data_IF_252001408382
#
_entry.id   IF_252001408382
#
_cell.length_a   1.000
_cell.length_b   1.000
_cell.length_c   1.000
_cell.angle_alpha   90.00
_cell.angle_beta   90.00
_cell.angle_gamma   90.00
#
_symmetry.space_group_name_H-M   'P 1'
#
loop_
_entity.id
_entity.type
_entity.pdbx_description
1 polymer ?
#
# COMPACT_ATOMS: atom_id res chain seq x y z
N UNK A 1 16.98 9.25 -13.19
CA UNK A 1 16.99 8.09 -12.78
C UNK A 1 17.63 6.90 -12.83
N UNK A 2 17.78 6.27 -13.58
CA UNK A 2 18.38 4.70 -14.31
C UNK A 2 19.63 5.00 -14.05
N UNK A 3 20.69 5.93 -14.35
CA UNK A 3 22.03 6.35 -14.72
C UNK A 3 22.69 6.55 -13.04
N UNK A 4 21.68 7.25 -12.08
CA UNK A 4 22.21 7.09 -10.66
C UNK A 4 21.76 6.07 -9.97
N UNK A 5 20.65 5.00 -10.64
CA UNK A 5 20.64 3.75 -10.20
C UNK A 5 21.38 2.85 -10.46
N UNK A 6 22.60 3.04 -11.72
CA UNK A 6 23.99 2.31 -11.74
C UNK A 6 24.77 2.91 -11.02
N UNK A 7 25.04 4.42 -10.80
CA UNK A 7 26.17 4.50 -10.02
C UNK A 7 26.13 3.80 -8.28
N UNK A 8 24.82 4.20 -7.86
CA UNK A 8 24.37 3.72 -6.75
C UNK A 8 24.91 2.43 -6.22
N UNK A 9 24.57 1.27 -7.07
CA UNK A 9 24.69 0.03 -7.61
C UNK A 9 26.08 -0.56 -7.45
N UNK A 10 26.68 0.55 -8.60
CA UNK A 10 28.51 -0.17 -8.70
C UNK A 10 29.35 0.67 -7.76
N UNK A 11 28.65 1.69 -7.21
CA UNK A 11 29.96 2.64 -6.27
C UNK A 11 30.09 2.01 -4.77
N UNK A 12 29.10 0.98 -4.46
CA UNK A 12 28.55 0.39 -3.24
C UNK A 12 30.20 0.13 -2.50
N UNK A 13 30.77 -1.08 -3.37
CA UNK A 13 32.23 -1.31 -3.21
C UNK A 13 33.37 -0.70 -3.02
N UNK A 14 33.37 0.07 -3.97
CA UNK A 14 34.67 1.10 -4.19
C UNK A 14 34.22 2.39 -2.70
N UNK A 15 33.45 3.02 -2.76
CA UNK A 15 32.88 3.73 -1.08
C UNK A 15 33.14 3.27 0.12
N UNK A 16 32.63 2.10 0.33
CA UNK A 16 32.52 0.91 1.34
C UNK A 16 34.44 0.85 1.80
N UNK A 17 34.72 0.42 0.66
CA UNK A 17 36.39 0.08 1.16
C UNK A 17 37.22 1.43 1.29
N UNK A 18 36.65 2.73 0.76
CA UNK A 18 37.49 3.97 1.47
C UNK A 18 36.75 4.79 2.67
N UNK A 19 35.93 3.72 3.03
CA UNK A 19 35.15 4.62 4.14
C UNK A 19 34.36 5.88 3.87
N UNK A 20 33.71 5.87 2.46
CA UNK A 20 32.62 6.78 2.35
C UNK A 20 31.22 6.19 2.11
N UNK A 21 31.04 5.78 3.28
CA UNK A 21 29.27 5.66 2.99
C UNK A 21 28.26 6.06 2.68
N UNK A 22 28.53 7.25 3.63
CA UNK A 22 28.18 9.13 3.84
C UNK A 22 27.93 9.18 2.15
N UNK A 23 28.85 9.00 1.22
CA UNK A 23 28.64 9.62 -0.14
C UNK A 23 27.61 8.26 -0.82
N UNK A 24 27.70 7.35 -0.78
CA UNK A 24 26.43 6.08 -0.89
C UNK A 24 25.13 6.44 -0.38
N UNK A 25 25.09 6.93 0.96
CA UNK A 25 23.63 7.58 1.59
C UNK A 25 23.18 8.53 0.87
N UNK A 26 23.88 9.61 0.46
CA UNK A 26 23.78 11.16 -0.49
C UNK A 26 23.40 10.77 -2.01
N UNK A 27 23.73 9.77 -2.57
CA UNK A 27 23.37 8.88 -3.70
C UNK A 27 21.44 8.43 -3.83
N UNK A 28 21.52 7.90 -2.86
CA UNK A 28 20.39 7.21 -2.60
C UNK A 28 19.60 8.24 -2.21
N UNK A 29 19.76 9.04 -1.55
CA UNK A 29 18.51 10.39 -1.42
C UNK A 29 18.61 11.09 -2.99
N UNK A 30 19.48 11.27 -3.97
CA UNK A 30 19.29 11.75 -5.38
C UNK A 30 18.53 10.56 -5.41
N UNK A 31 18.70 9.40 -5.32
CA UNK A 31 17.81 8.42 -6.47
C UNK A 31 16.33 9.12 -6.08
N UNK A 32 16.18 8.49 -4.88
CA UNK A 32 14.98 9.08 -4.42
C UNK A 32 14.10 10.17 -4.68
N UNK A 33 14.98 11.21 -4.91
CA UNK A 33 13.88 12.77 -5.35
C UNK A 33 14.01 12.74 -6.94
N UNK A 34 15.02 11.99 -7.63
CA UNK A 34 14.78 11.58 -8.76
C UNK A 34 13.45 10.77 -9.15
N UNK A 35 13.18 9.82 -8.34
CA UNK A 35 11.96 8.47 -8.70
C UNK A 35 10.33 9.31 -7.92
N UNK A 36 10.70 10.03 -7.15
CA UNK A 36 9.68 11.12 -6.72
C UNK A 36 9.74 11.94 -8.00
N UNK A 37 10.39 12.82 -8.23
CA UNK A 37 10.61 13.80 -9.48
C UNK A 37 9.24 13.29 -10.84
N UNK A 38 9.63 11.90 -11.06
CA UNK A 38 9.02 10.91 -11.75
C UNK A 38 7.52 11.02 -11.60
N UNK A 39 7.67 10.15 -10.53
CA UNK A 39 6.10 10.49 -10.06
C UNK A 39 5.12 11.46 -10.29
N UNK A 40 5.65 12.56 -9.96
CA UNK A 40 5.31 13.65 -10.24
C UNK A 40 4.64 13.79 -11.75
N UNK A 41 5.80 14.03 -12.11
CA UNK A 41 5.31 14.24 -13.84
C UNK A 41 4.76 12.68 -14.25
N UNK A 42 4.36 11.83 -14.00
CA UNK A 42 3.51 10.79 -14.46
C UNK A 42 2.11 10.88 -14.21
N UNK A 43 2.19 11.69 -13.00
CA UNK A 43 0.60 12.05 -12.54
C UNK A 43 0.11 13.31 -13.05
N UNK A 44 0.86 13.80 -13.62
CA UNK A 44 0.19 15.26 -14.63
C UNK A 44 -0.90 14.75 -15.59
N UNK A 45 -0.75 14.34 -16.42
CA UNK A 45 -1.13 13.40 -17.55
C UNK A 45 -2.56 12.21 -17.13
N UNK A 46 -1.66 12.01 -15.63
CA UNK A 46 -3.15 11.42 -15.06
C UNK A 46 -4.58 12.21 -14.20
N UNK A 47 -3.57 13.03 -14.02
CA UNK A 47 -4.70 14.32 -13.37
C UNK A 47 -5.42 15.72 -14.34
N UNK A 48 -4.53 15.34 -15.31
CA UNK A 48 -5.32 16.37 -16.52
C UNK A 48 -6.20 16.00 -17.12
N UNK A 49 -6.42 14.00 -17.95
CA UNK A 49 -7.38 13.11 -17.51
C UNK A 49 -8.47 12.74 -16.84
N UNK A 50 -8.25 13.43 -15.85
CA UNK A 50 -9.52 12.97 -14.40
C UNK A 50 -10.05 14.25 -14.20
N UNK A 51 -9.08 15.49 -14.21
CA UNK A 51 -9.62 16.67 -13.68
C UNK A 51 -9.07 18.02 -14.66
N UNK A 52 -9.13 17.88 -16.01
CA UNK A 52 -8.81 18.81 -16.54
C UNK A 52 -8.81 20.34 -16.18
N UNK A 53 -7.75 21.34 -16.17
CA UNK A 53 -8.18 22.61 -15.70
C UNK A 53 -9.50 23.12 -16.37
N UNK A 54 -10.06 24.22 -16.02
CA UNK A 54 -11.15 24.94 -16.11
C UNK A 54 -10.72 26.04 -16.26
N UNK A 55 -11.33 26.92 -17.01
CA UNK A 55 -12.77 27.14 -18.53
C UNK A 55 -12.21 25.79 -19.47
N UNK A 56 -13.06 24.99 -19.11
CA UNK A 56 -12.20 23.78 -20.43
C UNK A 56 -11.87 24.47 -21.95
N UNK A 57 -12.69 25.25 -22.22
CA UNK A 57 -12.97 26.20 -23.63
C UNK A 57 -11.60 26.41 -23.32
N UNK A 58 -10.22 26.59 -23.01
CA UNK A 58 -9.13 27.95 -22.80
C UNK A 58 -7.94 26.51 -23.11
N UNK A 59 -8.47 25.34 -22.81
CA UNK A 59 -7.49 23.78 -22.63
C UNK A 59 -5.94 24.11 -23.83
N UNK A 60 -6.48 24.38 -24.42
CA UNK A 60 -5.41 24.75 -26.23
C UNK A 60 -4.58 25.78 -26.02
N UNK A 61 -4.91 26.78 -24.56
CA UNK A 61 -4.03 28.39 -24.83
C UNK A 61 -3.90 28.21 -23.22
N UNK A 62 -3.83 27.25 -22.60
CA UNK A 62 -3.30 27.48 -20.89
C UNK A 62 -1.67 26.91 -21.22
N UNK A 63 -1.05 27.94 -20.51
CA UNK A 63 0.59 27.16 -20.45
C UNK A 63 0.89 25.54 -20.02
N UNK A 64 2.14 25.53 -20.20
CA UNK A 64 2.45 23.67 -19.99
C UNK A 64 2.46 23.21 -18.43
N UNK A 65 2.37 24.02 -17.45
CA UNK A 65 2.75 23.93 -16.03
C UNK A 65 1.18 23.66 -16.12
N UNK A 66 0.45 25.07 -16.11
CA UNK A 66 -0.75 24.57 -16.09
C UNK A 66 -1.87 23.27 -16.33
N UNK A 67 -0.93 22.49 -17.32
CA UNK A 67 -1.62 21.16 -18.08
C UNK A 67 -1.45 20.30 -16.82
N UNK A 68 -0.48 20.45 -16.27
CA UNK A 68 0.16 19.51 -15.53
C UNK A 68 -0.23 19.45 -14.20
N UNK A 69 -0.04 21.15 -13.28
CA UNK A 69 -0.70 21.48 -12.28
C UNK A 69 -2.24 21.49 -12.64
N UNK A 70 -3.10 20.36 -12.33
CA UNK A 70 -4.17 20.60 -12.18
C UNK A 70 -4.57 20.37 -10.38
N UNK A 71 -5.90 20.60 -10.41
CA UNK A 71 -6.58 21.23 -8.80
C UNK A 71 -6.47 19.50 -8.19
N UNK A 72 -6.20 18.83 -8.72
CA UNK A 72 -6.39 16.74 -8.36
C UNK A 72 -4.11 16.57 -8.50
N UNK A 73 -3.63 17.70 -8.98
CA UNK A 73 -2.42 16.78 -8.76
C UNK A 73 -1.52 16.81 -7.77
N UNK A 74 -1.21 17.59 -6.96
CA UNK A 74 -0.11 17.39 -6.01
C UNK A 74 -1.50 16.60 -4.84
N UNK A 75 -2.59 16.83 -4.65
CA UNK A 75 -3.43 15.51 -3.95
C UNK A 75 -3.38 14.01 -3.94
N UNK A 76 -2.94 14.02 -5.56
CA UNK A 76 -2.37 12.59 -5.97
C UNK A 76 -1.46 12.15 -5.90
N UNK A 77 -0.09 13.21 -6.19
CA UNK A 77 0.98 13.03 -5.59
C UNK A 77 1.24 12.39 -4.00
N UNK A 78 0.50 13.15 -3.11
CA UNK A 78 0.86 12.97 -1.87
C UNK A 78 0.03 11.46 -1.55
N UNK A 79 -0.89 11.08 -1.85
CA UNK A 79 -1.84 9.27 -2.11
C UNK A 79 -0.68 8.25 -2.62
N UNK A 80 -0.36 8.68 -3.71
CA UNK A 80 0.38 7.41 -4.33
C UNK A 80 2.21 7.92 -3.60
N UNK A 81 2.87 9.08 -2.84
CA UNK A 81 4.05 8.90 -2.00
C UNK A 81 3.76 7.96 -0.99
N UNK A 82 2.55 7.96 -0.65
CA UNK A 82 2.11 7.17 0.73
C UNK A 82 1.89 5.57 0.12
N UNK A 83 1.37 5.60 -0.67
CA UNK A 83 0.54 3.81 -1.72
C UNK A 83 2.21 3.47 -1.66
N UNK A 84 3.39 3.57 -2.94
CA UNK A 84 4.33 3.33 -3.50
C UNK A 84 5.35 3.54 -1.87
N UNK A 85 5.50 3.80 -1.06
CA UNK A 85 6.05 3.81 0.09
C UNK A 85 5.36 2.87 0.83
N UNK A 86 4.61 2.30 1.14
CA UNK A 86 3.65 1.02 1.49
C UNK A 86 3.76 -0.11 0.69
N UNK A 87 3.68 -0.25 -0.23
CA UNK A 87 4.35 -0.82 -1.27
C UNK A 87 5.69 -1.53 -1.79
N UNK A 88 6.80 -0.56 -1.63
CA UNK A 88 7.69 -0.87 -1.14
C UNK A 88 7.93 -1.36 0.31
N UNK A 89 7.56 -0.90 1.40
CA UNK A 89 7.37 -2.05 2.73
C UNK A 89 7.44 -3.37 2.74
N UNK A 90 6.05 -3.28 2.31
CA UNK A 90 5.48 -4.75 1.80
C UNK A 90 6.30 -5.33 1.02
N UNK A 91 6.71 -5.29 0.14
CA UNK A 91 7.69 -5.90 -1.04
C UNK A 91 9.05 -6.52 -0.35
N UNK A 92 9.67 -6.07 0.77
CA UNK A 92 10.33 -6.35 1.77
C UNK A 92 9.83 -7.21 2.75
N UNK A 93 8.61 -6.99 2.77
CA UNK A 93 7.74 -8.25 3.46
C UNK A 93 8.09 -9.92 3.08
N UNK A 94 7.60 -9.34 1.09
CA UNK A 94 7.43 -10.39 0.33
C UNK A 94 8.98 -11.45 0.64
N UNK A 95 9.71 -10.22 0.28
CA UNK A 95 11.24 -11.24 0.31
C UNK A 95 11.68 -11.84 1.69
N UNK A 96 11.72 -11.03 2.54
CA UNK A 96 11.92 -11.23 3.98
C UNK A 96 11.12 -12.47 3.87
N UNK A 97 10.24 -12.74 3.73
CA UNK A 97 9.07 -14.21 4.76
C UNK A 97 9.71 -14.67 3.29
N UNK A 98 10.25 -14.92 1.76
CA UNK A 98 10.73 -15.91 1.26
C UNK A 98 12.23 -16.63 1.31
N UNK A 99 13.05 -15.69 2.03
CA UNK A 99 13.75 -15.54 2.34
C UNK A 99 14.30 -16.46 3.20
N UNK A 100 13.66 -16.35 4.23
CA UNK A 100 13.67 -16.99 5.62
C UNK A 100 13.04 -18.32 5.68
N UNK A 101 11.47 -18.78 4.65
CA UNK A 101 11.50 -19.71 4.31
C UNK A 101 11.82 -21.11 3.58
N UNK A 102 13.08 -20.19 2.43
CA UNK A 102 13.77 -21.33 1.82
C UNK A 102 14.92 -21.31 2.71
N UNK A 103 16.14 -20.39 3.42
CA UNK A 103 16.82 -20.39 3.80
C UNK A 103 17.28 -21.80 4.97
N UNK A 104 18.29 -22.17 4.89
CA UNK A 104 18.29 -23.72 5.70
C UNK A 104 19.52 -23.10 7.14
N UNK A 105 19.72 -22.16 6.48
CA UNK A 105 20.99 -21.82 7.83
C UNK A 105 20.04 -20.76 8.89
N UNK A 106 20.29 -21.14 10.55
CA UNK A 106 20.13 -20.23 11.39
C UNK A 106 20.28 -18.69 11.39
N UNK A 107 21.36 -18.44 11.18
CA UNK A 107 22.16 -17.19 11.08
C UNK A 107 21.30 -15.95 9.38
N UNK A 108 20.82 -16.57 8.97
CA UNK A 108 19.99 -16.15 7.17
C UNK A 108 18.51 -16.43 7.88
N UNK A 109 18.07 -17.48 8.79
CA UNK A 109 16.79 -16.89 8.85
C UNK A 109 16.83 -16.04 9.98
N UNK A 110 17.47 -15.71 11.16
CA UNK A 110 17.41 -14.71 12.00
C UNK A 110 17.84 -13.35 11.35
N UNK A 111 18.46 -12.86 10.18
CA UNK A 111 18.57 -11.99 9.49
C UNK A 111 17.26 -11.77 8.37
N UNK A 112 16.50 -12.38 8.24
CA UNK A 112 15.27 -12.52 7.20
C UNK A 112 14.43 -12.53 8.13
N UNK A 113 14.11 -12.67 9.37
CA UNK A 113 13.16 -12.27 10.46
C UNK A 113 12.80 -11.05 10.97
N UNK A 114 14.34 -10.70 10.77
CA UNK A 114 14.37 -9.38 11.05
C UNK A 114 13.91 -8.39 9.66
N UNK A 115 14.39 -8.74 8.43
CA UNK A 115 14.16 -7.34 7.47
C UNK A 115 12.61 -7.85 7.18
N UNK A 116 11.59 -9.04 7.55
CA UNK A 116 10.60 -9.22 7.61
C UNK A 116 9.67 -7.91 8.47
N UNK A 117 10.40 -7.94 9.63
CA UNK A 117 10.01 -7.22 10.82
C UNK A 117 10.24 -5.73 10.56
N UNK A 118 10.98 -5.18 9.90
CA UNK A 118 11.24 -4.07 9.15
C UNK A 118 10.41 -3.57 7.76
N UNK A 119 10.12 -4.39 6.75
CA UNK A 119 9.61 -4.30 5.94
C UNK A 119 8.14 -3.76 6.42
N UNK A 120 7.40 -5.10 7.50
CA UNK A 120 6.25 -4.33 8.20
C UNK A 120 6.01 -3.18 8.78
N UNK A 121 6.92 -2.44 9.27
CA UNK A 121 7.51 -1.72 9.94
C UNK A 121 7.34 -0.08 9.00
N UNK A 122 8.08 -0.23 8.37
CA UNK A 122 8.31 0.40 7.19
C UNK A 122 6.58 0.66 6.62
N UNK A 123 6.04 -0.72 6.22
CA UNK A 123 4.86 -1.01 5.05
C UNK A 123 3.89 -0.15 5.86
N UNK A 124 3.28 -0.67 7.02
CA UNK A 124 2.56 -0.19 7.90
C UNK A 124 2.95 1.31 8.37
N UNK A 125 3.94 1.81 8.68
CA UNK A 125 4.39 2.90 8.77
C UNK A 125 4.21 4.08 7.87
N UNK A 126 4.15 3.39 6.62
CA UNK A 126 3.75 4.86 5.45
C UNK A 126 2.13 4.85 5.06
N UNK A 127 2.03 4.04 5.78
CA UNK A 127 0.70 3.04 5.47
C UNK A 127 -0.46 4.23 6.33
N UNK A 128 -0.30 4.36 7.50
CA UNK A 128 -0.54 5.35 8.37
C UNK A 128 -1.23 6.77 8.25
N UNK A 129 -1.09 7.46 6.98
CA UNK A 129 -1.18 8.72 6.70
C UNK A 129 -2.20 8.52 5.71
N UNK A 130 -2.30 6.80 5.01
CA UNK A 130 -3.11 6.93 3.60
C UNK A 130 -4.44 7.02 3.62
N UNK A 131 -5.15 6.81 4.86
CA UNK A 131 -6.29 7.25 4.93
C UNK A 131 -6.90 8.81 4.82
N UNK A 132 -6.07 9.43 5.41
CA UNK A 132 -5.88 11.22 5.18
C UNK A 132 -5.98 11.85 3.96
N UNK A 133 -4.56 10.94 3.61
CA UNK A 133 -4.11 11.27 1.69
C UNK A 133 -5.34 10.85 0.59
N UNK A 134 -5.60 9.63 0.86
CA UNK A 134 -7.24 9.43 0.14
C UNK A 134 -8.96 10.51 0.50
N UNK A 135 -8.86 10.89 1.56
CA UNK A 135 -9.71 11.84 1.91
C UNK A 135 -9.34 13.26 1.55
N UNK A 136 -7.93 13.68 1.45
CA UNK A 136 -7.94 14.97 0.76
C UNK A 136 -7.92 14.78 -0.78
N UNK A 137 -7.56 14.24 -1.56
CA UNK A 137 -7.74 13.52 -2.57
C UNK A 137 -9.29 13.87 -3.30
N UNK A 138 -9.80 12.69 -2.85
CA UNK A 138 -11.24 12.79 -3.13
C UNK A 138 -11.79 14.01 -3.13
N UNK A 139 -12.00 14.79 -1.83
CA UNK A 139 -12.50 15.80 -1.53
C UNK A 139 -12.09 17.00 -2.47
N UNK A 140 -11.27 16.95 -2.81
CA UNK A 140 -10.45 17.58 -3.96
C UNK A 140 -11.44 17.61 -5.68
N UNK A 141 -11.20 16.24 -5.74
CA UNK A 141 -12.40 15.96 -6.72
C UNK A 141 -13.95 16.41 -6.69
N UNK A 142 -14.19 16.03 -5.28
CA UNK A 142 -15.90 16.89 -5.18
C UNK A 142 -15.79 18.15 -5.62
N UNK A 143 -14.51 18.88 -4.72
CA UNK A 143 -14.56 20.50 -4.85
C UNK A 143 -14.77 20.89 -6.52
N UNK A 144 -13.73 19.93 -7.67
CA UNK A 144 -13.65 20.05 -8.89
C UNK A 144 -14.91 19.71 -9.56
N UNK A 145 -15.65 18.59 -9.43
CA UNK A 145 -17.13 18.30 -9.81
C UNK A 145 -17.62 17.27 -9.36
N UNK A 146 -18.83 17.43 -8.51
CA UNK A 146 -19.64 16.54 -7.54
C UNK A 146 -20.00 15.61 -8.52
N UNK A 147 -20.46 15.94 -9.51
CA UNK A 147 -20.73 14.21 -10.78
C UNK A 147 -19.91 13.14 -10.84
N UNK A 148 -18.32 13.89 -10.62
CA UNK A 148 -17.33 12.56 -10.41
C UNK A 148 -16.89 11.94 -9.16
N UNK A 149 -17.14 12.73 -8.17
CA UNK A 149 -17.05 12.32 -7.02
C UNK A 149 -18.38 11.84 -6.11
N UNK A 150 -19.79 11.98 -7.02
CA UNK A 150 -20.26 11.11 -6.58
C UNK A 150 -20.54 9.62 -7.20
N UNK A 151 -19.80 9.84 -8.93
CA UNK A 151 -19.99 8.56 -9.28
C UNK A 151 -18.87 7.09 -8.78
N UNK A 152 -18.11 8.04 -7.89
CA UNK A 152 -16.64 7.13 -7.36
C UNK A 152 -17.69 6.79 -5.93
N UNK A 153 -18.38 7.26 -5.38
CA UNK A 153 -18.72 7.36 -3.57
C UNK A 153 -19.95 6.68 -3.30
N UNK A 154 -20.81 6.85 -4.66
CA UNK A 154 -22.17 6.63 -4.31
C UNK A 154 -22.97 5.92 -5.57
N UNK A 155 -22.03 5.63 -6.77
CA UNK A 155 -22.71 4.99 -8.07
C UNK A 155 -22.39 4.12 -8.42
N UNK A 156 -22.00 3.75 -9.52
CA UNK A 156 -21.13 2.25 -9.90
C UNK A 156 -19.78 2.20 -9.57
N UNK A 157 -18.90 3.18 -9.11
CA UNK A 157 -17.63 2.74 -8.31
C UNK A 157 -17.88 2.79 -6.42
N UNK A 158 -19.09 2.82 -6.10
CA UNK A 158 -19.14 2.77 -4.71
C UNK A 158 -18.66 1.74 -4.25
N UNK A 159 -18.63 0.21 -4.77
CA UNK A 159 -18.47 -0.87 -4.47
C UNK A 159 -17.20 -1.61 -4.66
N UNK A 160 -16.32 -0.40 -5.94
CA UNK A 160 -14.73 -0.52 -5.90
C UNK A 160 -14.42 0.10 -4.41
N UNK A 161 -15.27 1.28 -4.12
CA UNK A 161 -14.41 1.82 -3.11
C UNK A 161 -14.95 1.02 -1.79
N UNK A 162 -15.39 0.02 -1.47
CA UNK A 162 -15.86 -0.78 -0.67
C UNK A 162 -15.10 -1.70 -0.46
N UNK A 163 -14.49 -2.78 -1.22
CA UNK A 163 -13.42 -3.47 -1.73
C UNK A 163 -12.16 -3.04 -1.47
N UNK A 164 -11.92 -1.62 -1.86
CA UNK A 164 -10.15 -0.54 -1.40
C UNK A 164 -10.70 -0.76 -0.07
N UNK A 165 -11.26 -0.38 0.53
CA UNK A 165 -12.03 0.06 2.04
C UNK A 165 -11.68 -1.30 3.50
N UNK A 166 -12.19 -2.57 2.65
CA UNK A 166 -11.89 -3.97 3.06
C UNK A 166 -10.52 -4.31 3.30
N UNK A 167 -9.71 -4.34 2.01
CA UNK A 167 -8.22 -4.60 1.47
C UNK A 167 -7.82 -3.92 2.80
N UNK A 168 -8.07 -2.70 3.07
CA UNK A 168 -6.77 -1.84 3.91
C UNK A 168 -7.06 -2.47 5.27
N UNK A 169 -8.67 -2.43 5.33
CA UNK A 169 -8.75 -2.97 7.00
C UNK A 169 -8.35 -4.19 7.34
N UNK A 170 -8.40 -5.16 6.45
CA UNK A 170 -7.94 -6.64 6.34
C UNK A 170 -5.86 -6.26 6.39
N UNK A 171 -5.70 -5.89 5.77
CA UNK A 171 -3.83 -5.02 5.90
C UNK A 171 -4.04 -4.85 7.07
N UNK A 172 -3.98 -3.82 8.20
CA UNK A 172 -3.96 -3.07 8.58
C UNK A 172 -4.24 -4.93 10.00
N UNK A 173 -5.68 -5.36 10.03
CA UNK A 173 -5.69 -6.45 10.50
C UNK A 173 -4.35 -7.37 10.82
N UNK A 174 -3.92 -7.90 9.58
CA UNK A 174 -2.90 -8.87 9.37
C UNK A 174 -1.71 -8.10 9.55
N UNK A 175 -1.44 -7.11 9.55
CA UNK A 175 -0.33 -6.51 10.65
C UNK A 175 -0.29 -6.44 11.76
N UNK A 176 -1.49 -6.51 12.36
CA UNK A 176 -1.15 -6.30 13.93
C UNK A 176 -1.30 -7.66 14.35
N UNK A 177 -2.12 -9.07 13.34
CA UNK A 177 -1.78 -10.16 13.84
C UNK A 177 -0.45 -10.38 14.10
N UNK A 178 0.39 -10.15 12.86
CA UNK A 178 1.91 -10.24 12.39
C UNK A 178 2.42 -9.63 13.71
N UNK A 179 2.39 -8.97 14.54
CA UNK A 179 2.87 -7.90 15.40
C UNK A 179 2.93 -8.97 16.53
N UNK A 180 1.42 -9.21 16.70
CA UNK A 180 1.16 -10.18 18.22
C UNK A 180 2.34 -11.70 18.05
N UNK A 181 2.22 -12.17 16.83
CA UNK A 181 2.82 -13.38 16.47
C UNK A 181 4.69 -12.81 17.10
N UNK A 182 4.65 -11.66 15.98
CA UNK A 182 6.10 -11.09 16.52
C UNK A 182 6.76 -11.08 17.95
N UNK A 183 5.38 -10.40 18.58
CA UNK A 183 5.98 -10.31 20.02
C UNK A 183 6.05 -11.38 20.68
N UNK A 184 5.74 -12.71 20.67
CA UNK A 184 5.72 -14.25 21.26
C UNK A 184 7.09 -14.87 21.00
N UNK A 185 8.32 -14.14 20.18
CA UNK A 185 9.49 -14.46 20.16
C UNK A 185 10.02 -13.61 21.20
N UNK A 186 9.96 -12.64 22.12
CA UNK A 186 10.50 -11.74 23.02
C UNK A 186 10.32 -12.07 24.09
N UNK A 187 11.14 -11.85 25.11
CA UNK A 187 11.28 -11.80 26.61
C UNK A 187 10.25 -11.19 27.21
N UNK A 188 9.67 -11.99 28.11
CA UNK A 188 8.39 -10.85 29.11
C UNK A 188 7.30 -10.02 28.42
N UNK A 189 6.95 -10.19 26.69
CA UNK A 189 5.99 -9.69 26.13
C UNK A 189 4.81 -10.14 26.58
N UNK A 190 4.70 -11.04 27.04
CA UNK A 190 2.98 -11.42 27.76
C UNK A 190 2.72 -10.58 28.39
N UNK A 191 2.84 -9.58 28.93
CA UNK A 191 2.40 -8.32 29.66
C UNK A 191 1.82 -7.72 29.06
N UNK A 192 1.65 -7.90 27.77
CA UNK A 192 1.13 -6.93 26.81
C UNK A 192 -0.22 -7.52 25.93
N UNK A 193 -0.13 -8.69 26.07
CA UNK A 193 -0.75 -9.67 25.19
C UNK A 193 -2.82 -9.26 25.37
N UNK A 194 -2.95 -9.05 26.98
CA UNK A 194 -4.18 -8.99 27.45
C UNK A 194 -4.96 -7.08 26.72
N UNK A 195 -4.38 -6.33 26.40
CA UNK A 195 -4.20 -5.45 25.50
C UNK A 195 -4.56 -5.62 24.58
N UNK A 196 -3.39 -6.15 23.45
CA UNK A 196 -3.19 -6.46 22.04
C UNK A 196 -4.57 -7.15 21.87
N UNK A 197 -5.07 -8.12 22.62
CA UNK A 197 -6.56 -8.69 22.43
C UNK A 197 -7.93 -8.04 22.57
N UNK A 198 -7.86 -6.87 23.10
CA UNK A 198 -8.50 -5.89 23.44
C UNK A 198 -8.45 -5.13 21.79
N UNK A 199 -7.06 -4.74 21.67
CA UNK A 199 -6.77 -4.42 20.02
C UNK A 199 -7.57 -4.72 19.04
N UNK A 200 -7.37 -5.98 19.15
CA UNK A 200 -8.11 -7.04 17.80
C UNK A 200 -9.33 -6.48 17.82
N UNK A 201 -10.39 -6.78 18.86
CA UNK A 201 -11.89 -6.60 19.16
C UNK A 201 -11.92 -5.36 18.24
N UNK A 202 -11.39 -4.36 18.70
CA UNK A 202 -11.30 -2.58 18.26
C UNK A 202 -11.50 -3.07 17.40
N UNK A 203 -10.17 -3.93 16.27
CA UNK A 203 -9.78 -3.70 14.58
C UNK A 203 -11.13 -4.02 14.09
N UNK A 204 -11.57 -5.18 14.98
CA UNK A 204 -12.82 -6.32 13.93
C UNK A 204 -14.15 -5.23 13.97
N UNK A 205 -14.03 -4.64 15.08
CA UNK A 205 -15.23 -3.52 15.01
C UNK A 205 -15.29 -2.29 14.34
N UNK A 206 -13.81 -2.25 14.34
CA UNK A 206 -13.29 -0.89 13.02
C UNK A 206 -13.43 -1.36 11.49
N UNK A 207 -13.09 -2.55 11.32
CA UNK A 207 -13.19 -2.95 9.81
C UNK A 207 -15.06 -3.23 9.86
N UNK A 208 -15.76 -3.98 10.76
CA UNK A 208 -17.09 -4.05 10.15
C UNK A 208 -17.70 -2.67 10.28
N UNK A 209 -17.63 -1.18 10.56
CA UNK A 209 -17.98 -0.22 10.41
C UNK A 209 -17.42 0.36 9.00
N UNK A 210 -16.30 0.29 9.24
CA UNK A 210 -15.50 0.62 7.44
C UNK A 210 -16.33 0.11 6.46
N UNK A 211 -16.76 -1.22 6.47
CA UNK A 211 -16.98 -2.39 5.34
C UNK A 211 -18.73 -2.14 5.17
N UNK A 212 -19.28 -1.67 6.67
CA UNK A 212 -20.65 -1.21 6.00
C UNK A 212 -21.34 -0.42 5.17
N UNK A 213 -21.92 -0.79 4.13
CA UNK A 213 -22.16 0.20 2.81
C UNK A 213 -23.36 0.81 3.27
N UNK A 214 -24.11 1.44 2.47
CA UNK A 214 -25.74 2.49 2.86
C UNK A 214 -26.58 1.25 1.77
N UNK A 215 -26.07 1.37 0.85
CA UNK A 215 -26.74 -0.19 -0.21
C UNK A 215 -25.78 -1.23 -0.60
N UNK A 216 -26.47 -2.38 -0.32
CA UNK A 216 -25.68 -3.38 -0.87
C UNK A 216 -25.37 -3.61 -2.49
N UNK A 217 -25.93 -2.81 -3.20
CA UNK A 217 -26.04 -2.65 -5.18
C UNK A 217 -25.36 -1.00 -5.28
N UNK A 218 -24.85 -0.87 -6.36
CA UNK A 218 -23.47 -0.19 -6.69
C UNK A 218 -23.97 1.62 -6.99
N UNK A 219 -25.41 1.30 -7.70
CA UNK A 219 -26.12 2.11 -8.11
C UNK A 219 -26.92 3.31 -7.41
N UNK A 220 -26.64 5.03 -8.13
CA UNK A 220 -27.46 5.67 -6.94
C UNK A 220 -29.19 5.23 -6.88
N UNK A 221 -29.44 4.45 -8.20
CA UNK A 221 -31.31 3.88 -8.70
C UNK A 221 -31.12 2.78 -8.24
N UNK A 222 -31.74 1.56 -7.86
CA UNK A 222 -31.61 0.28 -8.24
C UNK A 222 -32.37 0.14 -9.84
N UNK A 223 -31.74 -1.10 -10.56
CA UNK A 223 -31.62 -1.26 -12.17
C UNK A 223 -32.98 -1.82 -11.68
N UNK A 224 -33.45 -2.38 -13.35
CA UNK A 224 -34.34 -2.98 -13.56
C UNK A 224 -34.21 -4.80 -12.53
N UNK A 225 -34.80 -5.48 -11.92
CA UNK A 225 -34.43 -6.41 -10.95
C UNK A 225 -33.64 -7.04 -10.21
N UNK A 226 -33.32 -5.55 -9.44
CA UNK A 226 -32.60 -4.95 -8.13
C UNK A 226 -33.93 -5.28 -7.18
N UNK A 227 -33.39 -5.52 -6.29
CA UNK A 227 -34.32 -5.84 -4.93
C UNK A 227 -34.20 -4.17 -3.81
N UNK A 228 -34.88 -3.61 -3.99
CA UNK A 228 -34.74 -2.34 -3.72
C UNK A 228 -34.85 -2.55 -1.77
N UNK A 229 -34.95 -3.66 -1.20
CA UNK A 229 -35.08 -3.33 0.07
C UNK A 229 -33.58 -3.80 0.57
N UNK A 230 -32.43 -3.84 -0.27
CA UNK A 230 -31.15 -4.03 0.25
C UNK A 230 -30.00 -2.97 0.34
N UNK A 231 -31.02 -2.20 1.49
CA UNK A 231 -30.55 -1.10 2.02
C UNK A 231 -30.28 -0.99 3.49
N UNK A 232 -29.30 -0.56 4.15
CA UNK A 232 -29.19 0.02 5.42
C UNK A 232 -30.57 -0.12 5.92
N UNK A 233 -30.98 -0.53 6.92
CA UNK A 233 -32.55 0.15 7.90
C UNK A 233 -31.42 1.25 8.62
N UNK A 234 -32.60 2.60 8.87
CA UNK A 234 -32.47 3.46 8.65
C UNK A 234 -31.84 3.98 10.01
N UNK A 235 -32.32 2.80 11.43
CA UNK A 235 -31.66 3.35 12.56
C UNK A 235 -30.00 2.78 12.47
N UNK A 236 -29.71 2.17 11.32
CA UNK A 236 -28.46 1.70 11.17
C UNK A 236 -27.15 2.28 9.95
N UNK A 237 -28.66 3.57 9.53
CA UNK A 237 -27.90 4.55 8.46
C UNK A 237 -26.69 5.15 8.63
N UNK A 238 -26.32 5.43 10.17
CA UNK A 238 -25.45 6.32 10.27
C UNK A 238 -24.03 5.71 10.33
N UNK A 239 -23.75 4.21 10.41
CA UNK A 239 -22.50 3.42 10.09
C UNK A 239 -22.00 3.92 8.56
N UNK A 240 -23.13 3.73 7.34
CA UNK A 240 -22.29 4.51 6.37
C UNK A 240 -21.90 5.70 5.69
N UNK A 241 -22.03 6.51 6.81
CA UNK A 241 -21.62 7.60 6.83
C UNK A 241 -19.96 8.21 7.18
N UNK A 242 -19.99 8.75 6.44
CA UNK A 242 -18.24 9.55 6.31
C UNK A 242 -17.58 9.51 7.79
N UNK A 243 -18.34 10.01 8.58
CA UNK A 243 -17.59 10.27 10.02
C UNK A 243 -18.04 8.93 10.27
N UNK A 244 -18.94 7.89 10.38
CA UNK A 244 -18.25 6.81 11.14
C UNK A 244 -17.19 6.21 10.15
N UNK A 245 -17.15 6.21 9.07
CA UNK A 245 -16.31 5.28 8.76
C UNK A 245 -14.65 6.34 8.63
N UNK A 246 -14.47 7.57 8.88
CA UNK A 246 -13.30 8.10 9.13
C UNK A 246 -12.96 7.63 10.96
N UNK A 247 -13.91 7.32 11.47
CA UNK A 247 -13.55 7.26 13.20
C UNK A 247 -13.03 5.83 13.15
N UNK A 248 -13.25 4.78 12.39
CA UNK A 248 -13.26 3.71 11.88
C UNK A 248 -11.71 3.41 11.77
N UNK A 249 -11.57 4.19 10.63
CA UNK A 249 -9.76 4.28 10.32
C UNK A 249 -8.82 4.62 11.24
N UNK A 250 -9.60 5.64 12.42
CA UNK A 250 -8.59 6.34 12.91
C UNK A 250 -8.16 5.29 14.15
N UNK A 251 -9.68 4.73 14.12
CA UNK A 251 -9.32 3.55 15.54
C UNK A 251 -8.47 2.65 14.82
N UNK A 252 -7.95 2.33 13.81
CA UNK A 252 -7.64 0.96 13.02
C UNK A 252 -6.02 2.14 13.07
N UNK A 253 -5.98 2.94 13.01
CA UNK A 253 -4.81 3.77 13.00
C UNK A 253 -4.03 3.46 14.56
N UNK A 254 -4.69 3.82 15.20
CA UNK A 254 -4.84 4.60 16.38
C UNK A 254 -4.04 3.02 17.73
N UNK A 255 -4.75 1.60 17.10
CA UNK A 255 -4.98 0.25 18.07
C UNK A 255 -3.40 -0.05 17.07
N UNK A 256 -3.15 0.40 15.92
CA UNK A 256 -1.92 -0.26 15.23
C UNK A 256 -0.54 0.59 15.59
N UNK A 257 -1.04 1.38 15.80
CA UNK A 257 0.51 2.58 16.34
C UNK A 257 0.83 1.97 18.00
N UNK A 258 -0.08 1.60 18.87
CA UNK A 258 -0.26 1.32 20.22
C UNK A 258 0.05 0.15 20.19
N UNK A 259 0.32 -0.99 18.82
CA UNK A 259 1.19 -2.26 18.99
C UNK A 259 2.43 -1.95 19.01
N UNK A 260 2.63 -1.40 17.86
CA UNK A 260 3.94 -0.80 17.32
C UNK A 260 4.87 -0.32 18.29
N UNK A 261 4.19 0.33 19.82
CA UNK A 261 4.65 0.74 21.09
C UNK A 261 5.13 -0.49 21.63
N UNK A 262 3.66 -1.12 21.88
CA UNK A 262 3.81 -2.13 22.97
C UNK A 262 5.19 -3.52 22.42
N UNK A 263 5.43 -3.30 20.84
CA UNK A 263 6.74 -4.50 20.65
C UNK A 263 7.89 -3.47 20.50
N UNK A 264 7.78 -2.15 20.57
CA UNK A 264 9.06 -0.98 20.94
C UNK A 264 9.15 -1.36 22.14
N UNK A 265 8.86 -1.17 23.18
CA UNK A 265 9.15 -1.65 24.54
C UNK A 265 9.75 -2.48 24.84
N UNK A 266 8.85 -3.89 24.58
CA UNK A 266 8.90 -5.30 24.39
C UNK A 266 10.59 -5.54 23.70
N UNK A 267 10.97 -5.06 23.10
CA UNK A 267 12.15 -4.99 22.19
C UNK A 267 13.23 -4.68 23.37
N UNK A 268 13.21 -2.94 24.06
CA UNK A 268 13.71 -2.86 24.63
C UNK A 268 13.79 -3.09 25.83
N UNK A 269 13.08 -3.85 26.26
CA UNK A 269 13.12 -4.85 27.91
C UNK A 269 13.29 -6.17 27.73
N UNK A 270 13.34 -6.83 27.27
CA UNK A 270 13.63 -7.97 26.81
C UNK A 270 14.52 -8.66 25.43
N UNK A 271 15.01 -9.66 25.49
CA UNK A 271 15.75 -10.32 23.96
C UNK A 271 15.02 -10.86 23.22
N UNK A 272 14.88 -10.73 21.93
CA UNK A 272 14.35 -10.72 20.72
C UNK A 272 15.49 -12.02 20.17
N UNK A 273 14.50 -13.36 20.12
CA UNK A 273 14.73 -14.77 19.92
C UNK A 273 15.04 -14.62 18.26
N UNK A 274 15.29 -13.91 17.30
CA UNK A 274 15.54 -13.75 16.04
C UNK A 274 14.99 -15.47 15.21
N UNK A 275 14.61 -15.11 14.52
CA UNK A 275 14.86 -16.82 13.45
C UNK A 275 13.78 -17.73 13.90
N UNK A 276 13.44 -17.55 15.39
CA UNK A 276 12.09 -17.99 15.88
C UNK A 276 10.73 -17.91 16.05
N UNK A 277 10.25 -17.13 14.84
CA UNK A 277 8.90 -16.60 14.77
C UNK A 277 8.21 -17.86 14.15
N UNK A 278 6.85 -18.16 14.66
CA UNK A 278 5.71 -18.68 14.26
C UNK A 278 6.05 -19.07 13.16
N UNK A 279 5.26 -20.09 12.64
CA UNK A 279 5.03 -20.24 11.04
C UNK A 279 4.45 -19.46 10.15
N UNK A 280 3.27 -18.70 11.15
CA UNK A 280 2.13 -17.87 10.79
C UNK A 280 2.45 -16.40 10.13
N UNK A 281 3.83 -16.61 10.99
CA UNK A 281 4.06 -14.56 10.46
C UNK A 281 5.00 -14.58 9.16
N UNK A 282 5.76 -15.39 8.72
CA UNK A 282 5.85 -14.93 7.12
C UNK A 282 5.04 -15.46 6.35
N UNK A 283 4.50 -16.39 6.22
CA UNK A 283 2.78 -15.89 5.31
C UNK A 283 1.59 -15.10 5.60
N UNK A 284 1.81 -14.32 6.63
CA UNK A 284 0.65 -13.21 7.08
C UNK A 284 1.81 -12.06 5.96
N UNK A 285 2.97 -11.96 6.34
CA UNK A 285 3.77 -11.17 5.42
C UNK A 285 3.83 -11.55 4.05
N UNK A 286 3.40 -12.34 3.69
CA UNK A 286 3.27 -12.54 2.07
C UNK A 286 2.09 -12.35 2.18
N UNK A 287 0.79 -12.48 2.70
CA UNK A 287 -0.50 -12.05 2.68
C UNK A 287 -0.73 -10.55 2.68
N UNK A 288 0.00 -9.70 2.92
CA UNK A 288 0.33 -8.77 3.31
C UNK A 288 0.40 -8.08 1.70
N UNK A 289 1.98 -8.29 1.14
CA UNK A 289 2.53 -7.57 -0.04
C UNK A 289 1.20 -8.40 -1.22
N UNK A 290 0.95 -9.50 -0.68
CA UNK A 290 0.15 -10.21 -2.22
C UNK A 290 -1.32 -8.73 -2.00
N UNK A 291 -2.04 -8.57 -0.54
CA UNK A 291 -2.93 -7.95 -0.77
C UNK A 291 -3.04 -6.33 -1.08
N UNK A 292 -1.87 -5.48 -0.77
CA UNK A 292 -0.83 -4.58 -1.39
C UNK A 292 -0.65 -4.12 -2.51
N UNK A 293 -0.12 -5.43 -3.62
CA UNK A 293 -0.20 -5.35 -5.02
C UNK A 293 -1.88 -5.88 -5.77
N UNK A 294 -2.93 -6.05 -5.02
CA UNK A 294 -4.41 -6.15 -5.02
C UNK A 294 -4.74 -4.85 -5.17
N UNK A 295 -4.98 -4.01 -4.28
CA UNK A 295 -5.07 -2.71 -3.23
C UNK A 295 -4.64 -2.23 -4.74
N UNK A 296 -3.32 -1.59 -4.95
CA UNK A 296 -2.77 -1.06 -5.89
C UNK A 296 -3.10 -0.87 -7.10
N UNK A 297 -3.70 -2.35 -7.36
CA UNK A 297 -4.50 -2.89 -8.50
C UNK A 297 -6.14 -1.88 -8.72
N UNK A 298 -6.90 -1.97 -8.11
CA UNK A 298 -7.90 -1.71 -7.71
C UNK A 298 -8.20 0.56 -7.91
N UNK A 299 -6.80 0.87 -7.15
CA UNK A 299 -6.62 1.85 -7.44
C UNK A 299 -6.11 2.39 -8.29
N UNK A 300 -5.55 2.21 -9.23
CA UNK A 300 -5.45 2.17 -10.73
C UNK A 300 -7.20 2.05 -11.26
N UNK A 301 -7.41 1.28 -10.82
CA UNK A 301 -9.03 0.58 -11.89
C UNK A 301 -10.19 2.24 -11.24
N UNK A 302 -10.03 2.60 -10.36
CA UNK A 302 -11.09 3.55 -9.92
C UNK A 302 -10.58 4.98 -10.35
N UNK A 303 -9.01 5.14 -10.42
CA UNK A 303 -8.83 6.66 -10.95
C UNK A 303 -9.18 6.49 -12.65
N UNK A 304 -8.97 5.46 -13.32
CA UNK A 304 -9.27 5.65 -14.75
C UNK A 304 -10.84 4.93 -14.85
N UNK A 305 -11.66 4.41 -14.32
CA UNK A 305 -13.37 4.66 -14.16
C UNK A 305 -13.69 5.74 -14.18
N UNK A 306 -13.39 6.57 -13.16
CA UNK A 306 -13.98 7.82 -13.02
C UNK A 306 -14.21 8.86 -13.73
N UNK A 307 -13.19 8.55 -14.87
CA UNK A 307 -13.89 9.39 -16.21
C UNK A 307 -14.89 9.14 -16.60
N UNK A 308 -15.51 7.85 -16.61
CA UNK A 308 -16.68 7.32 -17.13
C UNK A 308 -16.44 6.81 -18.95
N UNK A 309 -17.01 7.73 -19.86
CA UNK A 309 -16.87 7.42 -20.95
C UNK A 309 -16.06 8.56 -21.71
N UNK A 310 -15.07 8.84 -20.89
CA UNK A 310 -14.35 10.42 -21.73
C UNK A 310 -12.73 9.70 -21.13
N UNK A 311 -12.09 10.21 -22.34
CA UNK A 311 -10.15 9.92 -22.27
C UNK A 311 -9.98 11.22 -21.23
N UNK A 312 -10.49 11.63 -21.37
CA UNK A 312 -10.18 13.33 -20.97
C UNK A 312 -11.64 14.24 -20.91
N UNK A 313 -11.98 13.88 -19.38
CA UNK A 313 -13.46 13.97 -18.57
C UNK A 313 -13.46 15.32 -19.19
N UNK A 314 -15.17 15.69 -19.96
CA UNK A 314 -15.96 16.21 -20.49
C UNK A 314 -15.04 17.19 -21.47
N UNK A 315 -14.23 16.59 -21.89
CA UNK A 315 -12.86 16.77 -23.09
C UNK A 315 -13.32 16.52 -23.99
N UNK A 316 -12.97 15.07 -24.12
CA UNK A 316 -12.85 14.15 -25.58
C UNK A 316 -13.84 12.68 -25.09
N UNK A 317 -15.09 12.99 -25.53
CA UNK A 317 -15.99 11.63 -25.35
C UNK A 317 -15.55 10.47 -25.79
N UNK A 318 -15.65 9.25 -25.12
CA UNK A 318 -15.52 8.10 -26.29
C UNK A 318 -16.99 7.58 -26.74
N UNK A 319 -16.97 7.54 -28.55
CA UNK A 319 -18.06 7.31 -29.37
C UNK A 319 -17.82 6.09 -29.55
N UNK A 320 -16.93 5.65 -29.27
CA UNK A 320 -16.54 3.33 -29.53
C UNK A 320 -18.30 2.73 -29.51
N UNK A 321 -18.36 1.70 -29.81
CA UNK A 321 -19.46 0.94 -29.59
C UNK A 321 -19.22 -0.01 -28.29
N UNK A 322 -18.12 -0.24 -27.76
CA UNK A 322 -17.11 -1.05 -27.04
C UNK A 322 -17.06 0.36 -25.89
N UNK A 323 -17.43 0.64 -25.45
CA UNK A 323 -17.83 2.13 -24.02
C UNK A 323 -18.35 1.61 -23.41
N UNK A 324 -17.66 0.54 -22.28
CA UNK A 324 -19.15 0.67 -20.92
C UNK A 324 -18.05 0.68 -19.85
N UNK A 325 -18.49 0.93 -18.55
CA UNK A 325 -18.07 0.77 -17.46
C UNK A 325 -18.18 -0.44 -16.43
N UNK A 326 -16.83 -1.44 -16.77
CA UNK A 326 -16.95 -2.94 -16.67
C UNK A 326 -17.78 -3.14 -14.61
N UNK A 327 -18.22 -4.31 -14.78
CA UNK A 327 -18.84 -4.53 -13.71
C UNK A 327 -17.77 -5.11 -12.70
N UNK A 328 -18.33 -4.36 -11.39
CA UNK A 328 -17.27 -5.22 -10.49
C UNK A 328 -16.37 -6.64 -10.70
N UNK A 329 -16.99 -7.26 -11.11
CA UNK A 329 -16.89 -9.05 -11.24
C UNK A 329 -16.19 -8.98 -12.55
N UNK A 330 -15.87 -8.21 -13.49
CA UNK A 330 -15.08 -8.54 -14.72
C UNK A 330 -14.05 -7.33 -14.24
N UNK A 331 -14.00 -6.49 -13.37
CA UNK A 331 -12.95 -5.84 -13.17
C UNK A 331 -12.36 -6.41 -12.19
N UNK A 332 -13.01 -6.69 -11.28
CA UNK A 332 -11.85 -8.52 -10.55
C UNK A 332 -11.64 -9.21 -10.82
N UNK A 333 -11.88 -10.09 -12.11
CA UNK A 333 -11.43 -11.09 -12.85
C UNK A 333 -10.47 -10.68 -12.95
N UNK A 334 -10.14 -9.63 -14.03
CA UNK A 334 -8.74 -9.14 -14.83
C UNK A 334 -8.00 -8.62 -13.81
N UNK A 335 -8.25 -7.49 -12.89
CA UNK A 335 -7.54 -7.05 -11.44
C UNK A 335 -6.81 -8.07 -11.17
N UNK A 336 -7.35 -9.62 -10.65
CA UNK A 336 -6.98 -10.93 -9.53
C UNK A 336 -6.07 -11.32 -10.74
N UNK A 337 -6.61 -11.61 -12.23
CA UNK A 337 -5.20 -11.95 -13.20
C UNK A 337 -4.30 -11.85 -13.16
N UNK A 338 -4.12 -10.29 -13.27
CA UNK A 338 -3.16 -9.46 -13.29
C UNK A 338 -2.13 -9.87 -11.79
N UNK A 339 -2.96 -9.71 -10.79
CA UNK A 339 -1.81 -9.35 -9.48
C UNK A 339 -1.13 -10.98 -9.17
N UNK A 340 -2.06 -12.36 -9.68
CA UNK A 340 -1.48 -13.59 -9.96
C UNK A 340 -0.43 -13.47 -10.70
N UNK A 341 -0.54 -13.16 -11.99
CA UNK A 341 0.64 -12.91 -12.62
C UNK A 341 1.81 -12.49 -12.43
N UNK A 342 1.64 -10.85 -11.34
CA UNK A 342 3.18 -10.76 -11.10
C UNK A 342 3.58 -11.52 -10.25
N UNK A 343 2.38 -12.09 -9.15
CA UNK A 343 3.10 -12.55 -8.08
C UNK A 343 3.66 -14.13 -8.53
N UNK A 344 3.01 -14.66 -9.22
CA UNK A 344 4.28 -15.74 -9.57
C UNK A 344 5.23 -15.59 -10.65
N UNK A 345 5.26 -14.74 -11.73
CA UNK A 345 6.76 -13.85 -12.28
C UNK A 345 7.77 -13.64 -11.30
N UNK A 346 7.26 -13.13 -10.50
CA UNK A 346 7.94 -12.48 -8.99
C UNK A 346 8.87 -13.59 -8.27
N UNK A 347 7.59 -14.53 -7.71
CA UNK A 347 8.41 -15.81 -7.11
C UNK A 347 9.28 -16.23 -8.14
N UNK A 348 8.53 -16.66 -9.16
CA UNK A 348 9.94 -17.18 -10.06
C UNK A 348 11.07 -16.76 -10.03
N UNK A 349 11.36 -15.38 -10.26
CA UNK A 349 12.53 -14.22 -10.32
C UNK A 349 13.05 -14.39 -9.24
N UNK A 350 12.39 -14.48 -7.49
CA UNK A 350 13.51 -15.12 -6.86
C UNK A 350 13.50 -16.12 -6.19
N UNK A 351 13.00 -16.75 -7.06
CA UNK A 351 13.51 -18.66 -6.66
C UNK A 351 14.54 -18.78 -7.25
N UNK A 352 14.38 -18.59 -8.96
CA UNK A 352 15.77 -18.27 -10.03
C UNK A 352 17.06 -17.78 -8.92
N UNK A 353 16.85 -16.91 -8.49
CA UNK A 353 17.86 -15.95 -7.88
C UNK A 353 18.48 -16.26 -6.53
N UNK A 354 17.84 -17.50 -6.47
CA UNK A 354 17.97 -18.70 -5.09
C UNK A 354 18.51 -19.61 -5.56
N UNK A 355 18.25 -20.27 -6.57
CA UNK A 355 18.46 -21.74 -6.51
C UNK A 355 19.93 -21.49 -7.26
N UNK A 356 19.64 -20.19 -8.88
CA UNK A 356 21.06 -20.32 -9.04
C UNK A 356 21.63 -19.21 -9.08
N UNK A 357 22.89 -18.73 -7.94
CA UNK A 357 23.51 -17.73 -7.10
C UNK A 357 24.64 -17.88 -8.47
N UNK A 358 24.60 -16.45 -8.68
CA UNK A 358 25.73 -16.00 -9.80
C UNK A 358 26.89 -16.74 -8.87
N UNK A 359 27.58 -17.47 -9.93
CA UNK A 359 29.09 -18.10 -9.42
C UNK A 359 29.48 -16.91 -8.59
N UNK A 360 30.11 -17.55 -7.40
CA UNK A 360 30.97 -16.79 -6.60
C UNK A 360 32.67 -16.23 -7.27
N UNK A 361 32.73 -15.38 -7.63
CA UNK A 361 34.44 -15.41 -7.80
C UNK A 361 35.08 -15.19 -6.43
N UNK A 362 35.73 -16.57 -6.68
CA UNK A 362 36.97 -17.14 -5.45
C UNK A 362 38.09 -15.61 -5.34
N UNK A 363 38.06 -15.25 -4.12
CA UNK A 363 38.81 -15.27 -3.80
C UNK A 363 38.99 -14.24 -2.08
N UNK A 364 39.41 -14.96 -1.49
CA UNK A 364 39.71 -14.43 0.34
C UNK A 364 38.83 -14.14 1.36
N UNK A 365 40.06 -14.50 2.60
CA UNK A 365 39.08 -15.10 3.56
C UNK A 365 38.25 -13.22 4.16
N UNK A 366 37.14 -13.33 3.81
CA UNK A 366 36.36 -12.14 4.94
C UNK A 366 35.31 -12.56 5.84
N UNK A 367 36.08 -12.60 7.04
CA UNK A 367 35.20 -13.25 8.41
C UNK A 367 34.38 -12.44 8.37
N UNK A 368 32.92 -13.09 8.91
CA UNK A 368 31.47 -13.07 8.74
C UNK A 368 31.25 -11.61 9.47
N UNK A 369 30.94 -10.44 8.15
CA UNK A 369 30.46 -9.38 8.86
C UNK A 369 29.47 -9.61 10.34
N UNK A 370 29.89 -9.52 11.08
CA UNK A 370 28.58 -9.47 11.87
C UNK A 370 27.96 -8.12 12.15
N UNK A 371 26.90 -8.45 11.62
CA UNK A 371 25.71 -7.23 11.70
C UNK A 371 25.80 -7.77 13.29
N UNK A 372 26.40 -6.74 13.98
CA UNK A 372 26.29 -6.51 15.54
C UNK A 372 24.62 -5.52 15.28
N UNK A 373 24.02 -6.68 16.16
CA UNK A 373 22.56 -5.75 16.25
C UNK A 373 23.09 -4.75 16.93
N UNK A 374 23.17 -3.33 16.51
CA UNK A 374 23.40 -1.65 16.77
C UNK A 374 22.03 -1.29 18.06
N UNK A 375 22.64 -1.97 19.59
CA UNK A 375 22.29 -1.54 20.41
C UNK A 375 22.13 -0.14 20.57
N UNK A 376 20.77 0.04 20.19
CA UNK A 376 20.28 1.65 20.85
C UNK A 376 21.04 2.07 22.14
N UNK A 377 22.45 2.97 21.87
CA UNK A 377 22.07 4.16 23.06
C UNK A 377 21.09 4.77 23.20
#
# INVERSE_FOLDING_TARGET
ETIVMYIYVYSWDPLNKNNKKGRHIVLGVILNVFGLSLLCALDGPATFMQTPPTPLEDLLNISEWNRIATSTWMPLNYHRLVGNGTFGGYMVCIIGAYMYLWSDKREEKEYYDWVGYIGNLIGVGIMIPLPAMGYIFVREIYQYDATIGMYIMSDRESMFMLVQGLLVGTMFSASNIYMWVSMKRIDNAQRFFPAMKFGFILIIMAACIWFTPRRFFATMMPEPGMDNTMVLPDNLAFLALMISKNTAAFTLVTVTFINYIFYTIATKTGKVHYGKINPLGPYVLIFLGFSDIWLMSWMGTIRELSRMNWHIYKVFKDVTPEKFTPSLAESGFHVTTIVWTFFIIMTGIIWLGIKYPKSKKTSESHAPAQAAPQMAE
#
